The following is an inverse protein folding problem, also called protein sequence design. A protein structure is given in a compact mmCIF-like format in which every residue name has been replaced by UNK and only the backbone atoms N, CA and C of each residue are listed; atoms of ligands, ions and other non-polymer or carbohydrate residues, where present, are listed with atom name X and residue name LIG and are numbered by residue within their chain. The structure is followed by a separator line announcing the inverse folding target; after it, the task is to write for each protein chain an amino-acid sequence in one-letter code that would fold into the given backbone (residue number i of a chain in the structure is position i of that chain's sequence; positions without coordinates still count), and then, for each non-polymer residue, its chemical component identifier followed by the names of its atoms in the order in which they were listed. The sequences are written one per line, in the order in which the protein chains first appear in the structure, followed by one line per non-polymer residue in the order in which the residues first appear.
data_IF_413945152010
#
_entry.id   IF_413945152010
#
_cell.length_a   1.000
_cell.length_b   1.000
_cell.length_c   1.000
_cell.angle_alpha   90.00
_cell.angle_beta   90.00
_cell.angle_gamma   90.00
#
_symmetry.space_group_name_H-M   'P 1'
#
loop_
_entity.id
_entity.type
_entity.pdbx_description
1 polymer ?
#
# COMPACT_ATOMS: atom_id res chain seq x y z
N UNK A 1 -1.18 -6.02 -12.93
CA UNK A 1 0.13 -5.80 -11.56
C UNK A 1 -0.14 -7.01 -10.78
N UNK A 2 -1.15 -7.03 -10.54
CA UNK A 2 -1.69 -8.53 -9.45
C UNK A 2 -1.13 -9.87 -9.79
N UNK A 3 -1.30 -10.01 -10.89
CA UNK A 3 -0.38 -11.05 -11.28
C UNK A 3 0.96 -11.27 -11.66
N UNK A 4 1.67 -9.94 -11.87
CA UNK A 4 3.24 -9.97 -12.20
C UNK A 4 3.72 -10.21 -10.21
N UNK A 5 2.93 -9.62 -9.66
CA UNK A 5 3.19 -9.71 -8.09
C UNK A 5 3.28 -11.48 -7.76
N UNK A 6 2.42 -11.84 -8.10
CA UNK A 6 1.79 -13.90 -8.04
C UNK A 6 3.66 -14.17 -8.24
N UNK A 7 4.29 -13.73 -9.37
CA UNK A 7 5.18 -14.26 -9.90
C UNK A 7 6.47 -14.21 -9.21
N UNK A 8 6.61 -12.97 -8.16
CA UNK A 8 7.84 -12.17 -7.63
C UNK A 8 8.25 -13.21 -6.79
N UNK A 9 9.34 -14.10 -6.33
CA UNK A 9 9.18 -14.91 -4.92
C UNK A 9 9.88 -14.11 -3.86
N UNK A 10 10.33 -12.78 -3.73
CA UNK A 10 10.43 -12.42 -2.77
C UNK A 10 9.59 -11.27 -2.04
N UNK A 11 9.12 -11.61 -0.91
CA UNK A 11 8.28 -11.11 -0.34
C UNK A 11 8.60 -9.24 -0.21
N UNK A 12 9.96 -8.76 -0.39
CA UNK A 12 10.53 -7.51 0.06
C UNK A 12 10.82 -7.05 -1.29
N UNK A 13 10.51 -7.81 -2.43
CA UNK A 13 11.12 -7.24 -4.03
C UNK A 13 9.16 -7.29 -4.42
N UNK A 14 8.30 -8.10 -3.85
CA UNK A 14 6.64 -7.77 -3.96
C UNK A 14 6.39 -6.51 -3.81
N UNK A 15 6.84 -6.66 -2.08
CA UNK A 15 6.04 -5.15 -1.80
C UNK A 15 6.50 -4.01 -2.44
N UNK A 16 8.06 -3.71 -2.52
CA UNK A 16 8.65 -2.61 -2.91
C UNK A 16 7.68 -2.62 -4.62
N UNK A 17 7.48 -3.33 -5.26
CA UNK A 17 6.70 -3.48 -6.43
C UNK A 17 5.54 -2.96 -6.23
N UNK A 18 4.57 -3.11 -5.24
CA UNK A 18 3.49 -2.95 -4.75
C UNK A 18 3.01 -2.10 -4.44
N UNK A 19 4.21 -0.92 -3.75
CA UNK A 19 4.58 0.29 -3.57
C UNK A 19 4.63 1.26 -4.67
N UNK A 20 5.22 0.99 -5.52
CA UNK A 20 5.37 1.54 -7.27
C UNK A 20 4.25 2.79 -7.28
N UNK A 21 4.48 3.92 -7.49
CA UNK A 21 3.28 4.63 -7.80
C UNK A 21 3.10 5.27 -9.21
N UNK A 22 3.12 3.69 -9.01
CA UNK A 22 2.59 3.57 -10.69
C UNK A 22 1.02 4.17 -11.26
N UNK A 23 -0.28 3.18 -10.55
CA UNK A 23 -1.39 3.56 -10.41
C UNK A 23 -1.60 5.35 -10.55
N UNK A 24 -0.73 6.17 -9.37
CA UNK A 24 -0.55 7.46 -9.05
C UNK A 24 -0.60 7.96 -10.40
N UNK A 25 0.61 7.89 -10.58
CA UNK A 25 1.35 8.22 -11.42
C UNK A 25 0.64 8.53 -12.95
N UNK A 26 -0.29 7.60 -13.20
CA UNK A 26 -1.45 7.99 -14.36
C UNK A 26 -2.59 8.54 -14.16
N UNK A 27 -3.07 8.21 -13.14
CA UNK A 27 -3.85 9.49 -12.61
C UNK A 27 -3.30 10.53 -12.45
N UNK A 28 -2.03 11.14 -12.64
CA UNK A 28 -1.90 12.64 -11.99
C UNK A 28 -1.34 12.73 -13.66
N UNK A 29 -0.81 12.08 -14.28
CA UNK A 29 -0.26 12.61 -15.68
C UNK A 29 -1.71 12.67 -16.54
N UNK A 30 -2.47 12.44 -16.33
CA UNK A 30 -4.05 12.59 -16.79
C UNK A 30 -4.37 14.51 -16.28
N UNK A 31 -3.75 14.61 -15.51
CA UNK A 31 -3.77 16.29 -15.23
C UNK A 31 -5.17 16.91 -14.28
N UNK A 32 -6.29 15.95 -14.53
CA UNK A 32 -7.34 16.29 -13.78
C UNK A 32 -7.34 16.03 -12.03
N UNK A 33 -6.50 16.12 -11.07
CA UNK A 33 -6.51 15.73 -10.01
C UNK A 33 -5.01 16.36 -9.86
N UNK A 34 -5.54 17.20 -8.31
CA UNK A 34 -4.34 17.65 -7.69
C UNK A 34 -4.41 17.20 -6.31
N UNK A 35 -2.86 16.98 -5.97
CA UNK A 35 -2.73 16.28 -4.89
C UNK A 35 -2.95 17.08 -2.98
N UNK A 36 -3.59 16.44 -2.45
CA UNK A 36 -3.99 16.95 -1.57
C UNK A 36 -3.58 15.97 0.02
N UNK A 37 -3.90 16.28 1.10
CA UNK A 37 -4.15 15.67 2.10
C UNK A 37 -4.23 14.05 2.33
N UNK A 38 -5.58 13.90 1.69
CA UNK A 38 -6.06 12.96 1.20
C UNK A 38 -5.33 11.34 0.97
N UNK A 39 -4.75 11.87 -0.24
CA UNK A 39 -3.44 10.94 -0.51
C UNK A 39 -2.75 10.27 0.21
N UNK A 40 -2.50 11.15 1.29
CA UNK A 40 -0.82 10.75 1.92
C UNK A 40 -1.69 10.09 2.76
N UNK A 41 -3.04 10.53 3.54
CA UNK A 41 -3.75 9.31 4.64
C UNK A 41 -4.32 8.17 3.92
N UNK A 42 -4.63 8.37 2.63
CA UNK A 42 -5.26 7.15 1.59
C UNK A 42 -3.88 6.30 2.00
N UNK A 43 -1.97 6.39 1.89
CA UNK A 43 -1.13 5.51 2.16
C UNK A 43 -1.49 4.81 3.35
N UNK A 44 -1.37 5.87 4.65
CA UNK A 44 -1.88 5.63 5.87
C UNK A 44 -2.50 4.54 6.31
N UNK A 45 -4.10 4.61 5.23
CA UNK A 45 -5.67 3.88 5.55
C UNK A 45 -5.13 2.54 4.91
N UNK A 46 -4.16 2.62 3.72
CA UNK A 46 -3.70 0.80 3.24
C UNK A 46 -3.06 0.40 3.52
N UNK A 47 -2.19 0.68 4.67
CA UNK A 47 -1.19 -0.10 5.52
C UNK A 47 -2.15 -0.17 6.99
N UNK A 48 -3.13 0.43 6.92
CA UNK A 48 -4.17 -0.19 8.39
C UNK A 48 -4.80 -1.37 7.97
N UNK A 49 -5.20 -1.09 6.42
CA UNK A 49 -5.72 -2.07 6.19
C UNK A 49 -5.26 -3.75 5.78
N UNK A 50 -4.50 -3.38 5.52
CA UNK A 50 -3.27 -5.12 5.49
C UNK A 50 -3.13 -5.40 6.94
N UNK A 51 -2.55 -4.25 7.64
CA UNK A 51 -2.90 -4.70 9.08
C UNK A 51 -3.73 -5.05 9.61
N UNK A 52 -4.57 -4.16 10.28
CA UNK A 52 -6.33 -4.94 10.13
C UNK A 52 -6.69 -6.28 9.46
N UNK A 53 -6.14 -6.55 8.45
CA UNK A 53 -6.92 -7.88 7.85
C UNK A 53 -5.38 -8.93 8.20
N UNK A 54 -4.51 -8.50 8.52
CA UNK A 54 -3.21 -9.93 9.32
C UNK A 54 -3.60 -9.81 10.38
N UNK A 55 -3.94 -8.77 11.08
CA UNK A 55 -4.37 -8.89 12.84
C UNK A 55 -6.08 -10.53 13.04
N UNK A 56 -7.27 -9.80 12.01
CA UNK A 56 -8.31 -10.97 12.00
C UNK A 56 -7.59 -11.95 11.50
N UNK A 57 -6.95 -12.22 10.67
CA UNK A 57 -6.64 -13.42 9.88
C UNK A 57 -6.06 -14.42 10.74
N UNK A 58 -4.65 -13.75 11.45
CA UNK A 58 -3.44 -14.38 11.76
C UNK A 58 -3.92 -14.61 13.55
N UNK A 59 -4.55 -13.55 13.86
CA UNK A 59 -4.76 -13.62 16.12
C UNK A 59 -5.88 -13.82 16.19
N UNK A 60 -7.04 -13.60 15.09
CA UNK A 60 -8.80 -14.05 15.34
C UNK A 60 -8.97 -15.21 14.85
N UNK A 61 -7.74 -15.87 13.49
CA UNK A 61 -8.33 -16.81 13.03
C UNK A 61 -9.19 -16.56 11.96
N UNK A 62 -9.77 -15.78 11.78
CA UNK A 62 -10.72 -15.26 10.81
C UNK A 62 -11.09 -16.12 9.15
N UNK A 63 -11.99 -16.71 9.01
CA UNK A 63 -11.62 -16.82 7.40
C UNK A 63 -10.76 -15.21 6.52
N UNK A 64 -9.92 -15.86 5.62
CA UNK A 64 -9.20 -14.63 4.96
C UNK A 64 -10.33 -13.74 4.26
N UNK A 65 -11.43 -14.20 3.57
CA UNK A 65 -12.03 -13.45 2.88
C UNK A 65 -12.89 -12.25 3.67
N UNK A 66 -13.29 -13.28 4.81
CA UNK A 66 -13.93 -12.66 5.88
C UNK A 66 -12.88 -11.60 6.35
N UNK A 67 -12.07 -12.03 6.69
CA UNK A 67 -10.86 -10.67 7.29
C UNK A 67 -10.76 -9.45 6.12
N UNK A 68 -10.81 -9.73 4.94
CA UNK A 68 -10.27 -9.06 3.74
C UNK A 68 -12.10 -7.90 3.79
N UNK A 69 -12.67 -8.47 3.94
CA UNK A 69 -14.23 -7.94 3.73
C UNK A 69 -14.53 -6.89 4.86
N UNK A 70 -13.95 -7.44 5.89
CA UNK A 70 -14.26 -6.96 7.58
C UNK A 70 -12.94 -5.39 7.18
N UNK A 71 -11.88 -5.45 6.75
CA UNK A 71 -10.69 -4.18 6.61
C UNK A 71 -11.01 -3.44 5.65
N UNK A 72 -11.95 -4.01 4.72
CA UNK A 72 -12.08 -3.19 3.64
C UNK A 72 -13.36 -2.40 3.94
N UNK A 73 -14.58 -2.79 4.45
CA UNK A 73 -15.59 -2.32 5.19
C UNK A 73 -15.07 -1.22 5.93
N UNK A 74 -14.05 -1.65 6.97
CA UNK A 74 -13.47 -0.31 7.75
C UNK A 74 -12.74 0.76 7.25
N UNK A 75 -12.37 0.24 6.17
CA UNK A 75 -11.14 1.59 5.11
C UNK A 75 -11.90 2.39 4.54
N UNK A 76 -13.62 2.03 3.67
CA UNK A 76 -14.39 2.37 3.10
C UNK A 76 -15.21 3.58 4.19
N UNK A 77 -15.32 3.24 5.84
CA UNK A 77 -16.24 3.94 6.65
C UNK A 77 -15.26 4.68 7.14
N UNK A 78 -13.88 5.05 7.18
CA UNK A 78 -13.05 6.01 7.73
C UNK A 78 -12.82 7.25 6.62
N UNK A 79 -12.81 6.17 5.08
CA UNK A 79 -12.83 7.09 3.91
C UNK A 79 -13.81 8.17 3.99
N UNK A 80 -14.67 7.51 4.13
CA UNK A 80 -15.93 8.21 4.05
C UNK A 80 -16.46 9.49 5.11
N UNK A 81 -15.77 8.80 5.98
CA UNK A 81 -15.96 9.95 7.15
C UNK A 81 -14.96 11.28 7.23
N UNK A 82 -13.76 10.97 6.12
CA UNK A 82 -12.65 12.20 5.99
C UNK A 82 -13.69 13.13 5.44
N UNK A 83 -13.17 14.81 5.68
CA UNK A 83 -12.68 15.59 4.69
C UNK A 83 -12.70 15.53 3.59
N UNK A 84 -13.65 15.98 2.59
CA UNK A 84 -13.33 16.50 1.22
C UNK A 84 -11.70 17.01 0.42
N UNK A 85 -11.20 17.37 1.34
CA UNK A 85 -10.06 18.30 1.63
C UNK A 85 -9.20 18.20 2.59
N UNK A 86 -8.25 17.87 2.83
CA UNK A 86 -7.31 17.68 3.94
C UNK A 86 -6.10 18.45 3.78
N UNK A 87 -5.79 19.37 4.58
CA UNK A 87 -4.60 20.13 4.79
C UNK A 87 -3.24 18.93 4.70
N UNK A 88 -2.28 19.50 3.38
CA UNK A 88 -1.26 18.51 2.74
C UNK A 88 -0.36 18.39 4.18
N UNK A 89 0.52 19.46 4.49
CA UNK A 89 1.61 19.55 5.30
C UNK A 89 1.25 18.95 6.63
N UNK A 90 -0.19 19.05 7.36
CA UNK A 90 -0.06 18.45 8.73
C UNK A 90 -0.02 17.18 9.02
N UNK A 91 -0.79 16.58 7.61
CA UNK A 91 -0.94 14.71 7.12
C UNK A 91 0.60 14.11 6.59
N UNK A 92 1.74 15.24 6.11
CA UNK A 92 2.39 14.66 5.51
C UNK A 92 3.58 14.54 6.92
N UNK A 93 3.35 15.56 7.72
CA UNK A 93 4.19 15.63 8.96
C UNK A 93 4.07 14.40 9.79
N UNK A 94 2.00 14.39 10.00
CA UNK A 94 1.80 13.69 11.07
C UNK A 94 2.47 12.23 10.51
N UNK A 95 1.75 11.87 9.59
CA UNK A 95 2.29 10.49 8.69
C UNK A 95 3.61 10.36 8.68
N UNK A 96 4.48 11.04 8.61
CA UNK A 96 6.03 10.64 8.24
C UNK A 96 6.65 10.61 9.48
N UNK A 97 5.85 11.43 10.18
CA UNK A 97 6.31 11.17 11.95
C UNK A 97 5.93 9.45 12.81
N UNK A 98 4.65 9.84 12.53
CA UNK A 98 4.38 7.91 12.84
C UNK A 98 4.86 6.97 11.91
N UNK A 99 5.51 7.45 10.64
CA UNK A 99 6.24 5.63 10.05
C UNK A 99 7.83 6.09 10.69
N UNK A 100 8.14 7.21 10.94
CA UNK A 100 9.20 7.13 11.73
C UNK A 100 9.82 6.30 13.03
N UNK A 101 8.27 6.36 14.12
CA UNK A 101 8.27 5.84 15.24
C UNK A 101 8.10 4.13 14.76
N UNK A 102 7.41 4.35 13.87
CA UNK A 102 6.65 2.43 13.43
C UNK A 102 8.02 1.79 12.79
N UNK A 103 9.08 2.55 12.12
CA UNK A 103 10.42 2.23 11.63
C UNK A 103 11.29 1.71 12.55
N UNK A 104 11.52 2.52 13.27
CA UNK A 104 12.28 2.46 14.62
C UNK A 104 12.41 1.66 15.81
N UNK A 105 10.87 1.55 15.76
CA UNK A 105 10.84 1.07 17.20
C UNK A 105 10.43 -0.17 17.62
N UNK A 106 10.81 -0.80 15.95
CA UNK A 106 10.59 -2.29 15.29
C UNK A 106 10.79 -3.00 14.59
N UNK A 107 11.99 -3.85 15.23
CA UNK A 107 12.59 -4.99 14.20
C UNK A 107 12.21 -5.63 13.48
N UNK A 108 12.78 -6.01 12.35
CA UNK A 108 12.59 -6.57 11.27
C UNK A 108 12.56 -8.29 11.67
N UNK A 109 10.95 -8.90 11.24
CA UNK A 109 10.96 -10.18 11.77
C UNK A 109 11.11 -11.17 10.46
N UNK A 110 12.30 -11.92 10.80
CA UNK A 110 12.69 -13.21 9.62
C UNK A 110 11.27 -14.04 9.48
N UNK A 111 10.84 -14.28 8.71
CA UNK A 111 9.77 -15.14 8.42
C UNK A 111 10.30 -16.04 7.72
N UNK A 112 9.86 -17.31 7.96
CA UNK A 112 10.48 -18.60 6.76
C UNK A 112 9.30 -18.40 5.79
N UNK A 113 9.10 -19.49 4.97
CA UNK A 113 8.04 -19.43 3.80
C UNK A 113 7.28 -20.86 3.83
N UNK A 114 6.02 -20.91 3.92
CA UNK A 114 5.27 -21.65 3.83
C UNK A 114 5.17 -22.45 2.65
N UNK A 115 5.65 -23.51 2.12
CA UNK A 115 5.58 -23.88 0.45
C UNK A 115 4.01 -23.36 0.14
N UNK A 116 4.03 -22.57 -1.47
CA UNK A 116 2.74 -22.64 -1.72
C UNK A 116 2.55 -24.19 -2.13
N UNK A 117 0.88 -24.33 -2.30
CA UNK A 117 -0.18 -25.71 -2.54
C UNK A 117 0.20 -25.45 -4.16
N UNK A 118 -0.14 -26.69 -4.46
CA UNK A 118 -0.71 -26.69 -5.62
C UNK A 118 -2.13 -25.90 -6.38
N UNK A 119 -1.61 -25.07 -7.48
CA UNK A 119 -2.36 -24.30 -8.00
C UNK A 119 -3.42 -24.95 -8.82
N UNK A 120 -4.76 -25.34 -7.98
CA UNK A 120 -6.13 -26.04 -8.88
C UNK A 120 -6.82 -24.76 -9.58
N UNK A 121 -7.21 -25.17 -11.04
CA UNK A 121 -8.16 -24.25 -11.66
C UNK A 121 -9.26 -23.82 -10.87
N UNK A 122 -9.59 -24.21 -10.26
CA UNK A 122 -10.95 -24.37 -9.37
C UNK A 122 -10.95 -22.94 -8.71
N UNK A 123 -9.57 -23.09 -7.94
CA UNK A 123 -9.36 -22.09 -6.66
C UNK A 123 -8.82 -20.77 -7.56
N UNK A 124 -8.17 -20.83 -9.06
CA UNK A 124 -7.56 -19.60 -10.16
C UNK A 124 -9.02 -18.85 -10.32
N UNK A 125 -10.37 -19.49 -10.65
CA UNK A 125 -11.54 -19.62 -11.43
C UNK A 125 -12.26 -18.76 -9.98
N UNK A 126 -12.30 -18.97 -9.03
CA UNK A 126 -12.66 -18.31 -7.78
C UNK A 126 -12.14 -16.82 -7.25
N UNK A 127 -10.91 -17.19 -7.37
CA UNK A 127 -9.70 -15.89 -6.94
C UNK A 127 -10.35 -14.92 -8.42
N UNK A 128 -10.21 -15.40 -9.14
CA UNK A 128 -10.43 -14.43 -10.71
C UNK A 128 -12.36 -13.88 -10.64
N UNK A 129 -12.78 -14.70 -10.00
CA UNK A 129 -14.56 -14.22 -10.10
C UNK A 129 -14.64 -13.10 -8.26
N UNK A 130 -13.84 -13.30 -7.28
CA UNK A 130 -13.72 -12.53 -6.45
C UNK A 130 -12.91 -10.97 -6.80
N UNK A 131 -11.81 -11.65 -7.23
CA UNK A 131 -10.84 -10.32 -8.06
C UNK A 131 -11.75 -9.05 -9.04
N UNK A 132 -12.70 -9.38 -9.97
CA UNK A 132 -13.66 -9.23 -10.82
C UNK A 132 -14.94 -8.47 -9.87
N UNK A 133 -15.64 -9.31 -9.34
CA UNK A 133 -16.35 -8.84 -8.10
C UNK A 133 -15.87 -7.64 -7.63
N UNK A 134 -15.15 -8.08 -6.74
CA UNK A 134 -14.43 -6.34 -5.82
C UNK A 134 -14.10 -5.35 -7.13
N UNK A 135 -13.46 -5.27 -7.66
CA UNK A 135 -12.92 -4.34 -8.63
C UNK A 135 -14.06 -4.01 -9.45
N UNK A 136 -15.38 -4.69 -9.97
CA UNK A 136 -16.60 -4.15 -10.32
C UNK A 136 -17.70 -3.10 -9.24
N UNK A 137 -17.63 -3.99 -8.14
CA UNK A 137 -17.94 -2.97 -6.75
C UNK A 137 -17.60 -1.60 -6.68
N UNK A 138 -15.97 -1.26 -7.15
CA UNK A 138 -15.22 -0.23 -6.88
C UNK A 138 -15.97 0.70 -8.03
N UNK A 139 -15.69 0.35 -8.71
CA UNK A 139 -16.24 1.45 -9.89
C UNK A 139 -17.55 2.09 -9.38
N UNK A 140 -18.14 1.47 -9.00
CA UNK A 140 -19.69 2.25 -8.18
C UNK A 140 -18.97 3.01 -7.01
N UNK A 141 -17.69 2.02 -6.20
CA UNK A 141 -17.80 3.62 -4.92
C UNK A 141 -16.37 4.21 -5.41
N UNK A 142 -15.82 4.03 -6.48
CA UNK A 142 -15.49 5.04 -7.30
C UNK A 142 -15.72 7.09 -6.94
N UNK A 143 -17.07 7.33 -7.13
CA UNK A 143 -17.45 8.66 -6.47
C UNK A 143 -17.51 8.78 -4.98
N UNK A 144 -17.55 7.76 -4.10
CA UNK A 144 -17.52 8.02 -2.82
C UNK A 144 -16.12 8.04 -2.27
N UNK A 145 -15.15 7.81 -2.79
CA UNK A 145 -13.82 7.58 -2.62
C UNK A 145 -12.91 8.67 -2.70
N UNK A 146 -13.31 9.40 -3.24
CA UNK A 146 -12.55 10.91 -4.07
C UNK A 146 -11.05 10.47 -4.47
N UNK A 147 -10.03 11.23 -4.03
CA UNK A 147 -8.42 11.12 -4.13
C UNK A 147 -7.98 10.02 -3.46
N UNK A 148 -8.76 9.36 -2.60
CA UNK A 148 -8.66 8.04 -2.03
C UNK A 148 -8.21 6.84 -3.06
N UNK A 149 -9.02 6.66 -4.03
CA UNK A 149 -9.35 5.67 -5.34
C UNK A 149 -8.28 5.64 -5.77
N UNK A 150 -6.99 6.39 -5.62
CA UNK A 150 -5.41 6.32 -6.41
C UNK A 150 -4.90 5.24 -5.83
N UNK A 151 -5.23 5.46 -4.20
CA UNK A 151 -4.23 4.09 -3.16
C UNK A 151 -5.18 2.96 -3.33
N UNK A 152 -6.11 2.84 -3.26
CA UNK A 152 -7.05 1.68 -2.63
C UNK A 152 -8.24 1.92 -3.62
N UNK A 153 -8.73 0.92 -4.46
CA UNK A 153 -8.87 -0.62 -4.22
C UNK A 153 -8.65 -1.89 -4.70
N UNK A 154 -8.15 -1.56 -6.16
CA UNK A 154 -7.99 -2.31 -7.09
C UNK A 154 -6.62 -3.59 -6.55
N UNK A 155 -5.96 -3.18 -6.33
CA UNK A 155 -4.67 -4.06 -5.92
C UNK A 155 -4.55 -4.50 -4.49
N UNK A 156 -5.19 -3.82 -3.49
CA UNK A 156 -5.12 -4.02 -1.80
C UNK A 156 -5.87 -5.40 -1.51
N UNK A 157 -7.21 -5.57 -1.83
CA UNK A 157 -7.95 -6.63 -1.59
C UNK A 157 -7.21 -7.80 -2.09
N UNK A 158 -6.79 -7.69 -3.24
CA UNK A 158 -6.44 -8.85 -4.41
C UNK A 158 -5.11 -9.74 -3.58
N UNK A 159 -4.25 -8.33 -3.33
CA UNK A 159 -2.86 -8.68 -2.83
C UNK A 159 -2.87 -9.52 -1.21
N UNK A 160 -4.27 -8.90 -0.72
CA UNK A 160 -4.75 -9.44 0.56
C UNK A 160 -4.75 -10.97 0.45
N UNK A 161 -5.65 -11.35 0.02
CA UNK A 161 -6.17 -12.83 -0.75
C UNK A 161 -4.89 -13.31 -1.14
N UNK A 162 -3.62 -12.95 -1.62
CA UNK A 162 -2.83 -13.33 -2.94
C UNK A 162 -1.91 -13.93 -1.86
N UNK A 163 -1.31 -12.81 -0.62
CA UNK A 163 -0.49 -12.85 0.23
C UNK A 163 -0.85 -13.11 1.72
N UNK A 164 -1.82 -13.96 1.47
CA UNK A 164 -2.82 -14.31 2.87
C UNK A 164 -1.51 -15.32 3.86
N UNK A 165 -1.06 -16.22 3.12
CA UNK A 165 0.51 -16.86 4.14
C UNK A 165 1.35 -16.46 4.41
N UNK A 166 1.50 -15.45 4.21
CA UNK A 166 2.92 -14.24 4.26
C UNK A 166 2.24 -12.65 4.83
N UNK A 167 0.97 -12.88 4.79
CA UNK A 167 0.84 -11.58 5.33
C UNK A 167 0.89 -10.75 5.90
N UNK A 168 1.56 -11.12 7.67
CA UNK A 168 2.27 -10.48 8.54
C UNK A 168 3.49 -10.03 7.96
N UNK A 169 4.74 -10.92 6.97
CA UNK A 169 5.71 -10.46 6.19
C UNK A 169 5.79 -9.63 5.04
N UNK A 170 4.27 -9.54 4.53
CA UNK A 170 3.68 -8.63 3.47
C UNK A 170 3.95 -7.27 3.73
N UNK A 171 3.00 -7.09 4.84
CA UNK A 171 2.51 -5.60 5.30
C UNK A 171 3.50 -5.17 6.28
N UNK A 172 4.59 -5.99 6.69
CA UNK A 172 5.93 -5.46 7.35
C UNK A 172 6.43 -4.53 6.60
N UNK A 173 6.62 -5.46 5.09
CA UNK A 173 7.59 -5.32 3.96
C UNK A 173 6.89 -3.77 3.42
N UNK A 174 5.99 -3.95 2.93
CA UNK A 174 4.96 -3.35 2.97
C UNK A 174 5.08 -1.85 3.66
N UNK A 175 5.09 -1.58 4.79
CA UNK A 175 4.83 -0.41 5.32
C UNK A 175 6.18 0.23 5.41
N UNK A 176 6.72 -0.80 5.97
CA UNK A 176 8.95 -0.15 5.53
C UNK A 176 8.60 0.94 3.92
N UNK A 177 8.19 0.19 3.02
CA UNK A 177 8.64 0.74 1.29
C UNK A 177 7.26 1.95 1.04
N UNK A 178 6.79 1.94 1.72
CA UNK A 178 5.25 2.75 1.56
C UNK A 178 5.69 4.42 1.82
N UNK A 179 6.30 4.60 2.89
CA UNK A 179 7.51 5.80 2.81
C UNK A 179 7.67 6.32 1.35
N UNK A 180 8.00 5.55 0.67
CA UNK A 180 8.34 6.43 -0.83
C UNK A 180 6.87 6.54 -1.32
N UNK A 181 6.16 6.15 -1.28
CA UNK A 181 4.62 6.60 -1.62
C UNK A 181 4.33 8.17 -1.05
N UNK A 182 4.45 8.14 0.35
CA UNK A 182 4.33 9.02 0.96
C UNK A 182 5.26 10.54 0.48
N UNK A 183 6.73 10.10 0.56
CA UNK A 183 7.89 10.93 -0.68
C UNK A 183 7.24 11.41 -1.88
N UNK A 184 6.50 10.47 -2.79
CA UNK A 184 5.81 10.76 -4.09
C UNK A 184 4.95 12.00 -4.26
N UNK A 185 4.17 11.77 -2.74
CA UNK A 185 2.83 13.07 -2.64
C UNK A 185 3.92 13.92 -2.43
N UNK A 186 4.57 13.97 -1.51
CA UNK A 186 4.90 15.17 -0.88
C UNK A 186 6.01 15.87 -2.07
N UNK A 187 7.07 15.35 -3.04
CA UNK A 187 7.33 15.46 -4.23
C UNK A 187 6.09 16.47 -4.83
N UNK A 188 5.39 15.61 -5.39
CA UNK A 188 3.99 15.87 -6.51
C UNK A 188 3.78 17.37 -5.72
N UNK A 189 3.54 17.16 -4.65
CA UNK A 189 2.56 18.40 -4.56
C UNK A 189 3.67 19.57 -4.20
N UNK A 190 4.76 19.33 -3.56
CA UNK A 190 6.48 20.99 -3.81
C UNK A 190 6.14 21.50 -5.36
N UNK A 191 5.88 20.85 -6.17
CA UNK A 191 6.39 21.04 -7.25
C UNK A 191 4.86 21.02 -8.37
N UNK A 192 3.92 20.58 -8.28
CA UNK A 192 2.76 21.09 -8.70
C UNK A 192 2.05 22.38 -9.56
N UNK A 193 2.46 23.38 -8.95
CA UNK A 193 2.43 24.68 -9.53
C UNK A 193 3.31 24.92 -10.82
N UNK A 194 4.05 24.18 -10.88
CA UNK A 194 5.45 24.11 -12.05
C UNK A 194 4.78 23.68 -13.16
N UNK A 195 3.80 22.73 -13.46
CA UNK A 195 3.39 21.64 -14.43
C UNK A 195 3.77 20.25 -14.22
N UNK A 196 2.41 19.45 -14.64
CA UNK A 196 2.32 17.89 -14.20
C UNK A 196 3.87 17.43 -14.40
N UNK A 197 4.42 17.81 -15.14
CA UNK A 197 6.13 17.13 -15.94
C UNK A 197 6.60 16.99 -14.37
N UNK A 198 7.05 18.18 -13.99
CA UNK A 198 7.76 18.95 -12.80
C UNK A 198 6.95 18.13 -11.47
N UNK A 199 5.94 17.82 -11.17
CA UNK A 199 5.20 17.12 -10.10
C UNK A 199 5.86 16.09 -10.22
N UNK A 200 5.54 15.39 -11.90
CA UNK A 200 5.51 13.66 -11.53
C UNK A 200 7.36 13.65 -11.51
N UNK A 201 8.13 14.59 -12.02
CA UNK A 201 9.85 14.33 -11.90
C UNK A 201 10.10 14.58 -10.44
N UNK A 202 9.88 15.11 -9.14
CA UNK A 202 9.61 15.88 -8.47
C UNK A 202 9.68 14.54 -7.42
N UNK A 203 8.07 14.15 -7.51
CA UNK A 203 7.25 12.83 -7.03
C UNK A 203 8.73 11.51 -7.00
N UNK A 204 8.54 11.05 -8.10
CA UNK A 204 9.29 10.03 -8.39
C UNK A 204 11.16 10.10 -8.01
N UNK A 205 11.59 10.97 -7.90
CA UNK A 205 12.51 11.74 -7.30
C UNK A 205 12.58 11.30 -5.87
N UNK A 206 11.71 11.84 -5.24
CA UNK A 206 11.60 11.77 -3.76
C UNK A 206 10.90 10.16 -3.25
N UNK A 207 10.27 9.41 -3.92
CA UNK A 207 10.47 8.01 -3.83
C UNK A 207 11.45 7.43 -3.99
N UNK A 208 12.34 7.77 -4.96
CA UNK A 208 13.50 7.48 -4.92
C UNK A 208 14.54 7.39 -3.80
N UNK A 209 14.77 8.54 -3.09
CA UNK A 209 15.37 9.13 -2.07
C UNK A 209 15.05 7.87 -0.98
N UNK A 210 13.20 8.05 -0.51
CA UNK A 210 12.66 7.66 0.83
C UNK A 210 12.90 5.55 0.32
N UNK A 211 12.61 5.22 -0.93
CA UNK A 211 13.07 3.67 -1.07
C UNK A 211 14.62 3.46 -1.08
N UNK A 212 15.60 4.16 -1.14
CA UNK A 212 16.46 4.13 -1.30
C UNK A 212 17.18 4.15 0.29
N UNK A 213 17.11 5.23 1.38
CA UNK A 213 16.94 5.29 2.66
C UNK A 213 16.45 4.17 3.77
N UNK A 214 15.47 3.59 2.98
CA UNK A 214 15.19 2.24 3.63
C UNK A 214 15.62 0.87 3.28
N UNK A 215 16.58 1.07 2.34
CA UNK A 215 17.14 -0.11 2.14
C UNK A 215 18.22 0.16 2.33
N UNK A 216 19.22 1.30 2.27
CA UNK A 216 20.52 1.40 3.59
C UNK A 216 19.98 0.88 4.97
N UNK A 217 18.99 1.66 5.00
CA UNK A 217 18.80 1.04 6.72
C UNK A 217 18.70 -0.81 6.90
N UNK A 218 17.80 -0.79 6.25
CA UNK A 218 17.71 -2.92 5.90
C UNK A 218 18.69 -3.01 5.83
N UNK A 219 19.70 -3.05 5.45
CA UNK A 219 21.28 -3.52 5.41
C UNK A 219 21.88 -3.52 6.20
N UNK A 220 22.21 -2.60 6.99
CA UNK A 220 23.05 -2.22 8.36
C UNK A 220 22.04 -3.03 9.47
N UNK A 221 20.86 -3.16 9.44
CA UNK A 221 20.35 -4.04 10.34
C UNK A 221 21.40 -5.18 10.23
N UNK A 222 20.85 -6.17 9.19
CA UNK A 222 21.27 -7.38 8.89
C UNK A 222 23.06 -7.58 8.98
N UNK A 223 23.97 -6.60 8.98
CA UNK A 223 25.03 -6.65 9.05
C UNK A 223 25.37 -6.41 10.83
N UNK A 224 24.56 -5.87 11.68
CA UNK A 224 24.86 -5.92 13.07
C UNK A 224 24.07 -6.95 13.92
N UNK A 225 23.34 -7.74 13.48
CA UNK A 225 22.83 -8.69 13.85
C UNK A 225 23.40 -10.13 13.35
N UNK A 226 24.61 -9.73 12.68
CA UNK A 226 25.08 -11.25 12.30
C UNK A 226 26.76 -11.62 12.67
N UNK A 227 26.75 -10.12 14.10
CA UNK A 227 28.23 -9.96 14.74
C UNK A 227 28.11 -10.76 16.13
#
# INVERSE_FOLDING_TARGET
MVWAIGLIRPVRVRALVYSLPIPMTLVLAGGTVRVDGAQVVGVLLLVAFLAVTAFLHVRMKAPAVLAVVTAAAGYVLVAWALPARLPLLPCLLAVAGLWLVGVLVRPTPEFERPAPPPLSWPVAAAKLTAVLAASFSMVWLGGLLAGLVVTFPYSGVLVAVEVRRELVAFTWAFTRTAIGLVGFIGGFAAAQEHGTAAGLAAGWLAYAVCAAAVHRLSRSEAVAGRR
#
